data_IF_312776219526
#
_entry.id   IF_312776219526
#
_cell.length_a   1.000
_cell.length_b   1.000
_cell.length_c   1.000
_cell.angle_alpha   90.00
_cell.angle_beta   90.00
_cell.angle_gamma   90.00
#
_symmetry.space_group_name_H-M   'P 1'
#
loop_
_entity.id
_entity.type
_entity.pdbx_description
1 polymer ?
#
# COMPACT_ATOMS: atom_id res chain seq x y z
N UNK A 1 56.35 -8.77 63.27
CA UNK A 1 54.77 -9.20 62.68
C UNK A 1 54.38 -8.53 61.93
N UNK A 2 54.33 -8.81 60.83
CA UNK A 2 53.40 -8.19 59.48
C UNK A 2 52.55 -8.66 59.24
N UNK A 3 50.86 -7.52 59.91
CA UNK A 3 49.74 -7.90 59.53
C UNK A 3 49.26 -7.23 58.04
N UNK A 4 49.57 -8.91 56.90
CA UNK A 4 48.72 -8.48 55.85
C UNK A 4 46.82 -8.08 56.12
N UNK A 5 46.80 -7.00 55.45
CA UNK A 5 45.79 -6.52 55.40
C UNK A 5 44.98 -6.75 53.87
N UNK A 6 43.99 -7.80 54.19
CA UNK A 6 43.42 -8.32 52.57
C UNK A 6 42.23 -7.05 52.56
N UNK A 7 42.57 -6.49 51.22
CA UNK A 7 41.32 -5.44 50.84
C UNK A 7 40.15 -6.10 49.79
N UNK A 8 39.37 -6.37 50.13
CA UNK A 8 38.18 -6.94 49.25
C UNK A 8 38.26 -5.88 48.18
N UNK A 9 38.28 -6.46 46.66
CA UNK A 9 37.79 -6.11 45.60
C UNK A 9 36.66 -6.23 45.56
N UNK A 10 36.01 -5.12 45.69
CA UNK A 10 34.40 -5.12 44.89
C UNK A 10 34.37 -5.00 43.53
N UNK A 11 34.14 -6.33 43.17
CA UNK A 11 33.82 -6.33 41.83
C UNK A 11 32.87 -5.20 41.52
N UNK A 12 32.48 -4.33 40.82
CA UNK A 12 31.66 -3.83 40.70
C UNK A 12 30.30 -4.22 39.07
N UNK A 13 30.16 -5.18 39.29
CA UNK A 13 29.58 -5.59 38.24
C UNK A 13 28.18 -4.63 37.95
N UNK A 14 28.68 -3.99 36.78
CA UNK A 14 27.73 -2.86 35.73
C UNK A 14 27.11 -3.86 35.35
N UNK A 15 26.32 -4.66 35.57
CA UNK A 15 25.24 -5.31 34.46
C UNK A 15 24.48 -3.95 33.64
N UNK A 16 25.02 -4.44 32.50
CA UNK A 16 25.17 -3.04 30.92
C UNK A 16 23.33 -4.22 30.95
N UNK A 17 22.22 -3.38 31.34
CA UNK A 17 21.10 -3.91 31.18
C UNK A 17 20.77 -3.25 29.53
N UNK A 18 21.17 -3.89 28.53
CA UNK A 18 20.56 -3.77 27.59
C UNK A 18 19.55 -3.31 27.34
N UNK A 19 18.66 -2.36 27.44
CA UNK A 19 17.33 -2.24 27.29
C UNK A 19 17.34 -2.71 25.37
N UNK A 20 16.88 -4.09 25.46
CA UNK A 20 16.20 -4.50 24.06
C UNK A 20 15.69 -3.33 23.68
N UNK A 21 15.75 -2.04 23.34
CA UNK A 21 14.39 -1.40 22.61
C UNK A 21 14.02 -2.03 21.52
N UNK A 22 13.04 -2.82 21.83
CA UNK A 22 11.67 -3.12 21.29
C UNK A 22 11.32 -2.67 19.98
N UNK A 23 12.19 -1.84 18.80
CA UNK A 23 12.07 -0.96 18.08
C UNK A 23 11.42 -1.54 16.87
N UNK A 24 11.08 -2.62 16.60
CA UNK A 24 10.14 -3.56 16.04
C UNK A 24 8.46 -3.36 16.46
N UNK A 25 8.48 -3.13 17.59
CA UNK A 25 6.88 -2.77 17.85
C UNK A 25 6.41 -1.95 17.63
N UNK A 26 7.15 -0.47 17.33
CA UNK A 26 7.15 0.85 16.76
C UNK A 26 7.20 1.25 15.31
N UNK A 27 7.43 -0.20 15.09
CA UNK A 27 7.47 0.38 12.90
C UNK A 27 6.65 0.05 12.19
N UNK A 28 6.20 0.89 11.78
CA UNK A 28 4.91 0.73 10.39
C UNK A 28 5.44 -0.21 9.06
N UNK A 29 4.79 -0.87 8.96
CA UNK A 29 4.55 -1.36 7.79
C UNK A 29 3.68 -1.18 6.92
N UNK A 30 3.60 -1.16 5.44
CA UNK A 30 2.81 -1.08 4.53
C UNK A 30 1.72 -1.73 4.30
N UNK A 31 0.79 -2.11 3.80
CA UNK A 31 0.06 -2.94 3.00
C UNK A 31 0.14 -3.58 2.37
N UNK A 32 0.42 -5.04 1.87
CA UNK A 32 1.00 -6.36 0.72
C UNK A 32 0.25 -5.50 0.20
N UNK A 33 -0.21 -5.41 -1.13
CA UNK A 33 -0.99 -5.11 -2.66
C UNK A 33 -0.97 -7.13 -3.23
N UNK A 34 -2.44 -7.49 -3.35
CA UNK A 34 -2.25 -8.88 -4.45
C UNK A 34 -2.59 -8.98 -5.70
N UNK A 35 -3.69 -7.78 -5.76
CA UNK A 35 -4.01 -7.51 -7.28
C UNK A 35 -4.98 -6.36 -7.07
N UNK A 36 -5.65 -5.94 -8.74
CA UNK A 36 -6.28 -4.83 -8.76
C UNK A 36 -7.37 -5.84 -9.46
N UNK A 37 -9.07 -5.70 -9.28
CA UNK A 37 -9.93 -6.76 -9.76
C UNK A 37 -11.16 -5.75 -10.51
N UNK A 38 -11.71 -5.67 -11.31
CA UNK A 38 -12.94 -4.99 -11.42
C UNK A 38 -14.01 -6.30 -11.60
N UNK A 39 -15.14 -5.76 -10.92
CA UNK A 39 -16.66 -6.51 -11.15
C UNK A 39 -17.87 -5.56 -11.70
N UNK A 40 -18.62 -6.45 -12.54
CA UNK A 40 -19.45 -5.40 -12.97
C UNK A 40 -20.63 -5.80 -11.54
N UNK A 41 -21.27 -4.10 -11.62
CA UNK A 41 -22.70 -4.07 -11.32
C UNK A 41 -23.19 -4.70 -11.23
N UNK A 42 -23.81 -5.05 -12.38
CA UNK A 42 -25.01 -5.89 -13.02
C UNK A 42 -24.83 -7.15 -12.66
N UNK A 43 -23.82 -7.62 -13.44
CA UNK A 43 -24.02 -9.18 -13.48
C UNK A 43 -23.03 -10.15 -12.73
N UNK A 44 -21.95 -9.25 -12.03
CA UNK A 44 -20.86 -9.54 -10.81
C UNK A 44 -20.02 -10.20 -11.57
N UNK A 45 -19.85 -10.03 -12.98
CA UNK A 45 -18.82 -11.30 -13.72
C UNK A 45 -17.52 -10.46 -13.87
N UNK A 46 -16.63 -10.63 -14.20
CA UNK A 46 -15.01 -9.84 -14.50
C UNK A 46 -14.91 -9.37 -16.09
N UNK A 47 -15.85 -9.92 -17.20
CA UNK A 47 -16.22 -9.20 -18.35
C UNK A 47 -16.70 -7.71 -18.29
N UNK A 48 -15.51 -6.63 -18.75
CA UNK A 48 -15.67 -5.46 -18.80
C UNK A 48 -16.16 -4.67 -20.04
N UNK A 49 -17.29 -4.61 -19.90
CA UNK A 49 -18.04 -3.88 -21.57
C UNK A 49 -18.25 -2.41 -20.89
N UNK A 50 -18.06 -1.61 -22.54
CA UNK A 50 -18.38 0.20 -22.41
C UNK A 50 -19.42 0.24 -21.94
N UNK A 51 -20.13 1.15 -21.29
CA UNK A 51 -20.87 1.86 -20.49
C UNK A 51 -21.70 0.93 -19.69
N UNK A 52 -21.10 -0.05 -18.92
CA UNK A 52 -21.33 -0.79 -17.61
C UNK A 52 -20.67 0.33 -16.74
N UNK A 53 -21.07 0.18 -15.19
CA UNK A 53 -20.33 0.24 -14.04
C UNK A 53 -19.40 -1.00 -13.44
N UNK A 54 -18.58 -0.65 -12.93
CA UNK A 54 -17.53 -1.73 -12.81
C UNK A 54 -17.19 -1.27 -11.03
N UNK A 55 -17.06 -2.00 -10.37
CA UNK A 55 -16.48 -2.03 -9.28
C UNK A 55 -14.66 -2.26 -9.05
N UNK A 56 -14.21 -1.01 -8.63
CA UNK A 56 -12.69 -1.44 -8.93
C UNK A 56 -12.19 -1.90 -7.61
N UNK A 57 -11.60 -2.83 -7.63
CA UNK A 57 -10.99 -2.93 -5.98
C UNK A 57 -9.23 -3.16 -5.93
N UNK A 58 -8.68 -2.72 -5.10
CA UNK A 58 -7.20 -2.91 -4.59
C UNK A 58 -7.24 -4.37 -3.66
N UNK A 59 -6.80 -5.56 -4.05
CA UNK A 59 -7.07 -6.48 -2.96
C UNK A 59 -6.00 -6.39 -2.10
N UNK A 60 -6.11 -6.16 -0.86
CA UNK A 60 -4.55 -6.14 -0.02
C UNK A 60 -4.55 -7.97 0.99
N UNK A 61 -3.06 -8.60 0.37
CA UNK A 61 -2.81 -10.05 1.04
C UNK A 61 -2.63 -9.77 2.81
N UNK A 62 -1.67 -8.45 3.13
CA UNK A 62 -1.47 -8.39 3.98
C UNK A 62 -2.05 -6.82 4.59
N UNK A 63 -2.84 -6.84 5.31
CA UNK A 63 -3.04 -5.19 5.63
C UNK A 63 -1.56 -4.49 6.44
N UNK A 64 -1.32 -3.46 6.87
CA UNK A 64 -0.70 -2.06 7.00
C UNK A 64 -0.86 -2.70 8.69
N UNK A 65 0.37 -1.65 9.40
CA UNK A 65 0.58 -2.22 10.97
C UNK A 65 0.96 -0.30 11.35
N UNK A 66 0.80 0.08 12.45
CA UNK A 66 0.91 1.44 12.88
C UNK A 66 0.92 2.48 11.58
N UNK A 67 -0.48 2.40 11.06
CA UNK A 67 -0.52 3.63 9.85
C UNK A 67 -1.89 4.13 11.07
N UNK A 68 -2.22 5.18 10.50
CA UNK A 68 -3.45 5.91 10.94
C UNK A 68 -4.73 6.78 9.62
N UNK A 69 -4.39 6.44 8.67
CA UNK A 69 -5.04 7.09 7.45
C UNK A 69 -4.54 6.68 6.00
N UNK A 70 -5.34 6.44 5.34
CA UNK A 70 -4.63 6.23 3.71
C UNK A 70 -5.50 7.29 3.09
N UNK A 71 -5.23 7.76 1.87
CA UNK A 71 -5.79 8.62 0.68
C UNK A 71 -5.48 8.07 -0.23
N UNK A 72 -6.43 7.64 -1.13
CA UNK A 72 -6.35 7.16 -2.42
C UNK A 72 -7.15 7.97 -3.61
N UNK A 73 -5.94 7.89 -4.96
CA UNK A 73 -6.79 8.55 -5.78
C UNK A 73 -6.66 6.99 -7.23
N UNK A 74 -7.43 7.47 -7.06
CA UNK A 74 -8.07 6.69 -8.68
C UNK A 74 -7.66 7.20 -9.70
N UNK A 75 -7.09 7.02 -10.95
CA UNK A 75 -7.24 7.46 -12.57
C UNK A 75 -7.07 6.46 -13.48
N UNK A 76 -7.74 6.95 -14.55
CA UNK A 76 -6.91 5.96 -16.14
C UNK A 76 -5.97 6.66 -16.62
N UNK A 77 -4.59 5.98 -16.49
CA UNK A 77 -3.71 6.71 -17.33
C UNK A 77 -4.24 6.25 -18.96
N UNK A 78 -4.92 6.82 -19.51
CA UNK A 78 -4.69 6.64 -20.67
C UNK A 78 -3.81 7.55 -21.40
N UNK A 79 -2.93 6.45 -22.38
CA UNK A 79 -1.66 7.02 -22.85
C UNK A 79 -3.04 7.91 -23.98
N UNK A 80 -2.35 9.46 -24.02
CA UNK A 80 -1.99 9.96 -25.00
C UNK A 80 -4.05 10.43 -25.99
N UNK A 81 -4.39 11.67 -24.97
CA UNK A 81 -4.84 12.51 -25.39
C UNK A 81 -6.23 12.37 -25.78
N UNK A 82 -7.06 10.66 -25.95
CA UNK A 82 -8.12 10.56 -26.18
C UNK A 82 -9.43 10.62 -25.37
N UNK A 83 -9.01 10.59 -23.94
CA UNK A 83 -9.53 10.41 -23.44
C UNK A 83 -9.40 10.94 -21.76
N UNK A 84 -10.47 11.92 -21.22
CA UNK A 84 -10.38 12.50 -20.11
C UNK A 84 -10.76 11.12 -19.40
N UNK A 85 -9.79 11.74 -18.11
CA UNK A 85 -9.96 9.80 -16.79
C UNK A 85 -11.81 9.56 -16.52
N UNK A 86 -11.55 8.30 -17.05
CA UNK A 86 -12.97 7.89 -16.96
C UNK A 86 -13.87 8.07 -15.35
N UNK A 87 -12.68 8.49 -14.30
CA UNK A 87 -13.05 8.87 -13.00
C UNK A 87 -11.63 9.36 -12.38
N UNK A 88 -11.95 10.57 -11.70
CA UNK A 88 -10.77 10.67 -10.70
C UNK A 88 -11.46 11.02 -9.06
N UNK A 89 -11.04 10.18 -8.59
CA UNK A 89 -11.51 10.30 -6.81
C UNK A 89 -10.64 10.10 -5.75
N UNK A 90 -10.49 11.05 -4.60
CA UNK A 90 -9.16 11.27 -3.86
C UNK A 90 -10.49 10.69 -2.66
N UNK A 91 -10.47 9.50 -1.95
CA UNK A 91 -10.91 9.04 -0.78
C UNK A 91 -10.05 8.78 0.38
N UNK A 92 -10.96 9.01 1.39
CA UNK A 92 -10.14 9.16 2.89
C UNK A 92 -10.84 7.76 3.84
N UNK A 93 -10.06 6.84 3.71
CA UNK A 93 -10.32 5.76 4.37
C UNK A 93 -9.38 5.17 5.94
N UNK A 94 -10.07 4.10 6.39
CA UNK A 94 -9.02 3.63 7.09
C UNK A 94 -8.08 2.85 6.21
N UNK A 95 -6.73 2.40 6.46
CA UNK A 95 -5.91 1.66 5.81
C UNK A 95 -5.90 -0.01 5.74
N UNK A 96 -6.57 -0.12 6.53
CA UNK A 96 -7.25 -1.88 6.62
C UNK A 96 -8.54 -2.05 5.51
N UNK A 97 -9.40 -1.34 4.93
CA UNK A 97 -10.06 -1.76 4.02
C UNK A 97 -8.74 -1.62 2.60
N UNK A 98 -9.94 -2.26 2.02
CA UNK A 98 -8.99 -2.83 0.23
C UNK A 98 -9.96 -1.35 -0.45
N UNK A 99 -9.14 -0.95 -0.79
CA UNK A 99 -9.34 0.95 -1.66
C UNK A 99 -10.20 0.36 -2.60
N UNK A 100 -11.50 0.99 -2.91
CA UNK A 100 -12.67 0.41 -3.96
C UNK A 100 -13.02 1.90 -4.60
N UNK A 101 -13.20 1.98 -5.97
CA UNK A 101 -14.61 2.82 -6.42
C UNK A 101 -14.82 2.53 -7.52
N UNK A 102 -16.19 2.67 -7.94
CA UNK A 102 -17.05 2.82 -9.10
C UNK A 102 -16.90 3.41 -10.44
N UNK A 103 -15.94 2.82 -11.60
CA UNK A 103 -15.66 3.42 -12.56
C UNK A 103 -16.68 2.93 -13.61
N UNK A 104 -16.59 3.49 -15.08
CA UNK A 104 -17.29 3.38 -16.21
C UNK A 104 -16.13 3.97 -16.94
N UNK A 105 -16.13 2.62 -17.57
CA UNK A 105 -15.43 2.74 -19.58
C UNK A 105 -16.45 3.55 -20.51
N UNK A 106 -16.24 4.53 -20.55
CA UNK A 106 -16.77 4.92 -22.23
C UNK A 106 -17.12 3.95 -23.36
N UNK A 107 -16.00 4.01 -23.27
CA UNK A 107 -15.68 2.87 -25.02
C UNK A 107 -15.00 1.96 -24.60
N UNK A 108 -15.22 0.74 -26.06
CA UNK A 108 -14.04 -0.33 -25.96
C UNK A 108 -12.62 -0.13 -25.75
N UNK A 109 -11.66 -0.79 -25.82
CA UNK A 109 -10.63 -0.35 -25.81
C UNK A 109 -9.83 -0.92 -24.72
N UNK A 110 -8.01 -0.73 -24.37
CA UNK A 110 -7.19 -1.40 -23.50
C UNK A 110 -7.01 0.42 -22.47
N UNK A 111 -7.07 -0.01 -21.24
CA UNK A 111 -6.99 1.14 -20.66
C UNK A 111 -5.97 0.85 -19.32
N UNK A 112 -5.30 1.61 -18.97
CA UNK A 112 -4.31 1.51 -17.96
C UNK A 112 -4.89 2.55 -16.33
N UNK A 113 -5.47 1.81 -16.38
CA UNK A 113 -5.79 1.98 -14.73
C UNK A 113 -5.18 2.28 -13.60
N UNK A 114 -4.96 3.40 -12.83
CA UNK A 114 -3.91 3.41 -11.76
C UNK A 114 -4.21 4.07 -10.58
N UNK A 115 -4.00 3.72 -9.15
CA UNK A 115 -4.43 3.62 -8.19
C UNK A 115 -3.53 4.19 -7.62
N UNK A 116 -2.88 5.36 -6.74
CA UNK A 116 -2.01 6.05 -5.98
C UNK A 116 -2.66 6.09 -4.78
N UNK A 117 -2.19 4.92 -3.74
CA UNK A 117 -2.34 5.09 -2.19
C UNK A 117 -1.31 5.61 -1.80
N UNK A 118 -1.80 6.75 -0.62
CA UNK A 118 -0.46 7.35 0.21
C UNK A 118 -1.30 6.54 2.11
N UNK A 119 -0.34 5.89 2.78
CA UNK A 119 -0.46 5.61 3.64
C UNK A 119 0.57 6.18 5.45
N UNK A 120 -0.40 6.90 5.35
CA UNK A 120 -0.12 8.17 6.84
C UNK A 120 0.92 7.22 7.57
N UNK A 121 2.44 7.46 8.09
CA UNK A 121 2.51 6.13 9.10
C UNK A 121 2.45 7.03 10.56
N UNK A 122 1.93 6.10 11.30
CA UNK A 122 2.18 6.45 12.83
C UNK A 122 3.44 6.13 14.38
N UNK A 123 4.13 5.10 13.14
CA UNK A 123 5.25 4.56 13.88
C UNK A 123 6.46 5.05 13.55
N UNK A 124 7.23 4.09 13.44
CA UNK A 124 8.68 4.46 12.23
C UNK A 124 8.35 4.00 11.22
N UNK A 125 9.50 4.81 10.08
CA UNK A 125 9.11 4.42 8.55
C UNK A 125 9.69 3.27 8.47
N UNK A 126 9.26 2.01 8.18
CA UNK A 126 10.37 1.17 7.37
C UNK A 126 10.73 1.17 5.87
N UNK A 127 12.49 1.63 5.79
CA UNK A 127 12.96 1.99 4.50
C UNK A 127 12.90 0.53 3.92
N UNK A 128 13.12 -0.16 3.98
CA UNK A 128 13.08 -1.30 3.17
C UNK A 128 11.82 -2.21 2.32
N UNK A 129 10.87 -1.12 2.75
CA UNK A 129 9.52 -1.49 1.86
C UNK A 129 9.57 -1.00 0.60
N UNK A 130 10.48 -0.03 0.01
CA UNK A 130 10.70 0.19 -1.48
C UNK A 130 10.71 -0.91 -2.48
N UNK A 131 10.17 -1.63 -3.08
CA UNK A 131 10.11 -2.43 -4.23
C UNK A 131 9.04 -2.35 -5.34
N UNK A 132 9.02 -3.33 -6.45
CA UNK A 132 8.40 -3.13 -7.37
C UNK A 132 7.65 -4.80 -6.95
N UNK A 133 7.10 -5.01 -7.59
CA UNK A 133 6.15 -5.78 -7.47
C UNK A 133 5.09 -6.53 -8.70
N UNK A 134 5.15 -7.48 -9.44
CA UNK A 134 4.48 -7.33 -10.28
C UNK A 134 2.74 -8.18 -9.96
N UNK A 135 1.41 -7.83 -10.67
CA UNK A 135 0.61 -8.46 -10.56
C UNK A 135 -0.22 -9.08 -11.98
N UNK A 136 -0.84 -9.66 -11.62
CA UNK A 136 -1.51 -10.09 -13.33
C UNK A 136 -2.29 -8.69 -14.12
N UNK A 137 -1.43 -8.75 -15.21
CA UNK A 137 -1.93 -7.48 -15.73
C UNK A 137 -1.41 -6.34 -15.50
N UNK A 138 -0.27 -6.59 -14.71
CA UNK A 138 -0.10 -4.80 -14.16
C UNK A 138 1.22 -4.93 -13.07
N UNK A 139 1.42 -4.03 -12.52
CA UNK A 139 2.84 -3.97 -11.11
C UNK A 139 2.34 -3.36 -9.97
N UNK A 140 2.58 -3.15 -8.41
CA UNK A 140 2.73 -2.49 -7.83
C UNK A 140 3.88 -2.46 -7.07
N UNK A 141 3.99 -0.33 -7.60
CA UNK A 141 5.21 -0.19 -6.78
C UNK A 141 4.91 0.65 -5.14
N UNK A 142 6.19 0.44 -4.43
CA UNK A 142 6.11 0.84 -2.89
C UNK A 142 7.14 2.08 -2.73
N UNK A 143 6.71 2.89 -2.61
CA UNK A 143 8.17 3.85 -2.08
C UNK A 143 8.05 4.65 -1.18
N UNK A 144 8.90 5.39 -0.20
CA UNK A 144 8.90 5.98 0.97
C UNK A 144 9.66 7.32 0.61
N UNK A 145 8.50 8.36 -0.14
CA UNK A 145 9.07 9.65 -0.22
C UNK A 145 9.40 10.47 1.05
N UNK A 146 8.62 9.80 1.84
CA UNK A 146 9.12 10.65 3.06
C UNK A 146 8.60 9.81 4.66
N UNK A 147 9.47 10.44 5.59
CA UNK A 147 9.05 9.63 6.98
C UNK A 147 7.55 9.45 7.37
N UNK A 148 7.05 10.19 6.85
CA UNK A 148 5.19 10.56 7.20
C UNK A 148 4.47 9.33 6.38
N UNK A 149 4.76 9.03 4.95
CA UNK A 149 4.06 8.04 4.45
C UNK A 149 4.66 7.45 3.41
N UNK A 150 4.14 6.49 3.34
CA UNK A 150 4.26 5.10 2.14
C UNK A 150 3.49 5.56 0.84
N UNK A 151 4.23 5.61 -0.33
CA UNK A 151 3.29 5.80 -1.24
C UNK A 151 3.16 4.43 -2.28
N UNK A 152 2.11 3.94 -2.21
CA UNK A 152 1.58 2.70 -3.10
C UNK A 152 1.33 3.13 -4.53
N UNK A 153 1.76 2.71 -5.64
CA UNK A 153 1.28 2.65 -7.19
C UNK A 153 0.74 1.51 -7.81
N UNK A 154 -0.45 1.46 -7.63
CA UNK A 154 -1.09 0.26 -8.20
C UNK A 154 -1.15 0.39 -9.79
N UNK A 155 -0.75 -0.33 -10.87
CA UNK A 155 -0.98 -0.16 -12.67
C UNK A 155 -1.26 -1.26 -12.80
N UNK A 156 -2.45 -1.77 -13.35
CA UNK A 156 -3.11 -2.58 -14.31
C UNK A 156 -4.17 -2.01 -15.59
N UNK A 157 -3.58 -3.09 -16.36
CA UNK A 157 -4.17 -3.18 -17.72
C UNK A 157 -5.04 -3.48 -17.75
N UNK A 158 -6.51 -2.86 -18.45
CA UNK A 158 -7.49 -3.92 -18.59
C UNK A 158 -8.13 -3.22 -20.17
N UNK A 159 -8.73 -4.66 -20.20
CA UNK A 159 -9.59 -4.88 -21.94
C UNK A 159 -10.99 -4.47 -21.83
N UNK A 160 -11.53 -3.25 -22.24
CA UNK A 160 -12.81 -3.08 -22.07
C UNK A 160 -13.30 -3.76 -23.58
N UNK A 161 -14.53 -4.33 -23.44
CA UNK A 161 -14.86 -4.50 -24.97
C UNK A 161 -16.06 -3.94 -25.16
N UNK A 162 -16.36 -4.23 -26.28
CA UNK A 162 -18.20 -3.38 -27.23
C UNK A 162 -19.26 -4.01 -25.76
N UNK A 163 -20.40 -3.47 -25.89
CA UNK A 163 -21.52 -4.10 -25.60
C UNK A 163 -21.80 -4.80 -26.56
N UNK A 164 -22.90 -5.91 -26.38
CA UNK A 164 -23.23 -6.68 -27.57
C UNK A 164 -24.09 -5.78 -28.21
#
# INVERSE_FOLDING_TARGET
>A
MIKKILLPVFALALGLVSCERDDDKYVSTCPVIHDMTFKSVVTETDRIVAGEKFVATVEQAQKGHLLYKAEYKWSDALDEGVHKPAFTSVVYDNYSNNPSDTIVFNSPGTYKVKLVAKYHISGNADASVVRTNEIPGGKVQYELPSWMYYRVTVTKNVRVQAAP
#
